data_IF_189669973007
#
_entry.id   IF_189669973007
#
_cell.length_a   1.000
_cell.length_b   1.000
_cell.length_c   1.000
_cell.angle_alpha   90.00
_cell.angle_beta   90.00
_cell.angle_gamma   90.00
#
_symmetry.space_group_name_H-M   'P 1'
#
loop_
_entity.id
_entity.type
_entity.pdbx_description
1 polymer ?
#
# COMPACT_ATOMS: atom_id res chain seq x y z
N UNK A 1 -12.97 24.35 5.10
CA UNK A 1 -13.50 25.21 4.36
C UNK A 1 -14.82 25.39 4.30
N UNK A 2 -15.52 24.22 3.02
CA UNK A 2 -16.88 24.44 3.14
C UNK A 2 -17.96 24.28 4.56
N UNK A 3 -17.40 23.62 6.03
CA UNK A 3 -17.66 23.96 7.15
C UNK A 3 -18.11 25.23 7.97
N UNK A 4 -16.85 25.94 7.44
CA UNK A 4 -16.51 27.22 8.00
C UNK A 4 -17.56 28.20 7.11
N UNK A 5 -17.70 28.05 5.83
CA UNK A 5 -18.61 28.67 4.86
C UNK A 5 -20.07 28.26 5.17
N UNK A 6 -20.66 27.07 5.87
CA UNK A 6 -21.34 27.01 6.33
C UNK A 6 -22.24 27.43 7.65
N UNK A 7 -20.93 27.79 8.82
CA UNK A 7 -21.45 28.25 9.69
C UNK A 7 -21.81 30.09 9.27
N UNK A 8 -20.71 30.60 8.78
CA UNK A 8 -21.02 32.09 8.49
C UNK A 8 -22.08 32.34 8.12
N UNK A 9 -23.06 31.29 7.17
CA UNK A 9 -24.37 31.13 6.51
C UNK A 9 -25.65 31.04 7.67
N UNK A 10 -25.28 30.26 8.92
CA UNK A 10 -26.27 29.86 9.65
C UNK A 10 -26.22 29.87 11.14
N UNK A 11 -25.20 31.52 11.15
CA UNK A 11 -24.90 32.20 12.95
C UNK A 11 -25.03 30.82 13.63
N UNK A 12 -23.78 31.24 14.31
CA UNK A 12 -23.48 30.26 16.06
C UNK A 12 -24.13 29.29 16.49
N UNK A 13 -24.26 28.18 15.60
CA UNK A 13 -24.44 26.85 16.36
C UNK A 13 -22.84 26.09 16.22
N UNK A 14 -23.20 24.71 17.35
CA UNK A 14 -22.24 23.92 17.74
C UNK A 14 -22.04 23.08 16.75
N UNK A 15 -20.97 22.56 15.16
CA UNK A 15 -20.61 21.34 14.66
C UNK A 15 -20.15 20.90 15.26
N UNK A 16 -20.49 19.51 14.82
CA UNK A 16 -19.77 18.31 14.69
C UNK A 16 -18.54 18.06 13.78
N UNK A 17 -17.38 18.04 14.02
CA UNK A 17 -16.23 17.81 12.58
C UNK A 17 -16.10 16.14 12.57
N UNK A 18 -17.27 15.59 12.47
CA UNK A 18 -17.75 14.13 11.60
C UNK A 18 -18.17 14.21 10.53
N UNK A 19 -17.92 15.36 9.36
CA UNK A 19 -17.75 15.28 8.42
C UNK A 19 -16.47 15.25 7.77
N UNK A 20 -15.16 15.58 8.48
CA UNK A 20 -13.72 15.71 8.17
C UNK A 20 -13.25 13.91 8.01
N UNK A 21 -14.08 13.24 8.31
CA UNK A 21 -13.86 11.74 8.60
C UNK A 21 -13.72 11.08 7.39
N UNK A 22 -13.90 11.45 5.91
CA UNK A 22 -13.51 11.45 4.86
C UNK A 22 -12.30 11.21 3.87
N UNK A 23 -11.19 11.60 4.74
CA UNK A 23 -10.06 11.75 5.03
C UNK A 23 -9.89 10.17 4.72
N UNK A 24 -9.87 9.63 3.66
CA UNK A 24 -9.35 8.16 3.83
C UNK A 24 -8.13 7.88 4.50
N UNK A 25 -7.81 7.29 5.57
CA UNK A 25 -7.35 6.19 6.07
C UNK A 25 -5.30 6.92 5.67
N UNK A 26 -4.81 7.57 6.11
CA UNK A 26 -3.27 7.19 6.05
C UNK A 26 -3.66 5.83 7.36
N UNK A 27 -3.77 4.93 6.99
CA UNK A 27 -3.57 3.18 7.66
C UNK A 27 -2.21 3.50 7.91
N UNK A 28 -1.75 3.88 9.18
CA UNK A 28 -0.62 4.10 10.18
C UNK A 28 -1.40 2.67 10.86
N UNK A 29 -1.13 1.55 10.55
CA UNK A 29 -0.93 0.15 11.61
C UNK A 29 -0.35 -0.13 12.89
N UNK A 30 0.51 1.22 13.00
CA UNK A 30 1.03 1.51 14.65
C UNK A 30 0.18 1.64 15.05
N UNK A 31 -0.44 1.35 15.97
CA UNK A 31 -1.32 1.66 17.24
C UNK A 31 -0.75 2.24 17.60
N UNK A 32 -1.34 3.66 17.54
CA UNK A 32 -1.23 5.17 18.87
C UNK A 32 -1.85 6.00 17.87
N UNK A 33 -1.86 6.24 16.82
CA UNK A 33 -2.29 7.40 15.99
C UNK A 33 -3.82 7.63 16.56
N UNK A 34 -4.91 6.68 16.77
CA UNK A 34 -5.73 6.94 17.40
C UNK A 34 -6.08 8.61 18.49
N UNK A 35 -4.89 8.90 18.86
CA UNK A 35 -5.24 9.56 20.43
C UNK A 35 -5.18 10.81 19.45
N UNK A 36 -4.66 11.05 18.27
CA UNK A 36 -4.20 12.19 17.45
C UNK A 36 -5.46 12.50 16.88
N UNK A 37 -6.56 11.41 15.95
CA UNK A 37 -7.30 11.44 15.18
C UNK A 37 -8.73 11.77 15.84
N UNK A 38 -8.59 11.13 17.49
CA UNK A 38 -9.86 11.03 18.21
C UNK A 38 -10.43 12.75 18.31
N UNK A 39 -9.81 13.51 18.16
CA UNK A 39 -9.90 14.60 18.88
C UNK A 39 -11.69 15.38 18.05
N UNK A 40 -11.53 14.67 16.62
CA UNK A 40 -12.23 15.58 15.77
C UNK A 40 -14.14 14.79 15.58
N UNK A 41 -13.75 13.51 16.65
CA UNK A 41 -14.61 12.36 16.46
C UNK A 41 -15.86 12.64 18.15
N UNK A 42 -15.16 13.00 19.30
CA UNK A 42 -15.20 13.16 20.11
C UNK A 42 -15.53 14.45 21.24
N UNK A 43 -15.14 15.22 20.59
CA UNK A 43 -15.43 16.88 20.62
C UNK A 43 -15.90 17.76 19.86
N UNK A 44 -16.38 18.39 20.71
CA UNK A 44 -17.58 19.33 20.07
C UNK A 44 -16.72 20.76 20.00
N UNK A 45 -16.44 21.27 18.92
CA UNK A 45 -15.86 22.93 18.95
C UNK A 45 -16.76 23.74 18.42
N UNK A 46 -17.29 24.71 19.26
CA UNK A 46 -17.97 25.79 19.30
C UNK A 46 -17.31 26.74 18.45
N UNK A 47 -17.06 27.14 16.83
CA UNK A 47 -16.56 27.87 16.01
C UNK A 47 -16.89 29.65 16.35
N UNK A 48 -17.84 29.49 17.47
CA UNK A 48 -18.10 30.76 17.74
C UNK A 48 -16.87 31.39 18.73
N UNK A 49 -15.95 30.30 19.54
CA UNK A 49 -14.98 30.53 20.42
C UNK A 49 -13.68 30.66 19.55
N UNK A 50 -14.06 30.51 18.15
CA UNK A 50 -12.43 30.04 17.03
C UNK A 50 -12.29 31.70 16.60
N UNK A 51 -11.14 32.04 16.62
CA UNK A 51 -10.80 32.58 15.32
C UNK A 51 -10.03 31.96 13.73
N UNK A 52 -12.38 31.73 13.90
CA UNK A 52 -12.60 31.13 12.02
C UNK A 52 -11.94 31.30 10.93
N UNK A 53 -12.14 32.67 11.05
CA UNK A 53 -11.44 33.83 9.37
C UNK A 53 -10.47 33.78 9.45
N UNK A 54 -9.44 33.92 10.52
CA UNK A 54 -8.31 33.90 10.20
C UNK A 54 -7.86 32.13 9.81
N UNK A 55 -8.26 31.10 10.44
CA UNK A 55 -8.28 30.09 10.19
C UNK A 55 -8.95 29.65 8.33
N UNK A 56 -9.87 30.40 8.09
CA UNK A 56 -10.21 29.85 7.14
C UNK A 56 -9.74 30.50 5.92
N UNK A 57 -8.73 31.33 6.46
CA UNK A 57 -7.98 32.14 5.24
C UNK A 57 -6.55 31.28 5.20
N UNK A 58 -5.90 30.60 6.58
CA UNK A 58 -5.05 29.33 6.25
C UNK A 58 -5.17 28.75 5.54
N UNK A 59 -5.92 28.12 6.13
CA UNK A 59 -6.88 26.87 5.25
C UNK A 59 -6.82 26.57 3.46
N UNK A 60 -7.37 28.23 3.15
CA UNK A 60 -7.46 28.58 1.92
C UNK A 60 -6.00 28.41 1.14
N UNK A 61 -5.32 28.98 1.54
CA UNK A 61 -3.52 29.26 1.44
C UNK A 61 -3.44 27.30 1.03
N UNK A 62 -3.45 26.76 2.12
CA UNK A 62 -3.04 25.36 2.15
C UNK A 62 -3.59 24.77 0.85
N UNK A 63 -4.85 24.70 0.45
CA UNK A 63 -5.94 24.38 -0.19
C UNK A 63 -4.57 24.93 -1.89
N UNK A 64 -4.36 25.76 -2.06
CA UNK A 64 -4.01 26.58 -3.39
C UNK A 64 -2.57 25.85 -3.40
N UNK A 65 -1.90 25.64 -2.63
CA UNK A 65 -0.50 24.82 -2.39
C UNK A 65 -0.77 23.91 -2.81
N UNK A 66 -1.93 22.88 -2.40
CA UNK A 66 -1.90 21.01 -2.14
C UNK A 66 -2.40 21.55 -3.79
N UNK A 67 -3.57 22.64 -4.62
CA UNK A 67 -3.96 22.18 -5.39
C UNK A 67 -2.53 22.14 -6.64
N UNK A 68 -1.76 23.08 -6.37
CA UNK A 68 -0.40 23.61 -7.11
C UNK A 68 0.39 22.26 -7.17
N UNK A 69 0.66 21.52 -6.25
CA UNK A 69 1.41 20.08 -6.08
C UNK A 69 0.42 19.19 -6.53
N UNK A 70 -0.60 19.38 -6.38
CA UNK A 70 -1.47 18.29 -7.16
C UNK A 70 -1.46 18.03 -8.52
N UNK A 71 -1.79 19.18 -9.27
CA UNK A 71 -1.06 19.31 -10.87
C UNK A 71 0.11 19.27 -11.11
N UNK A 72 1.20 19.45 -10.50
CA UNK A 72 2.39 19.49 -10.52
C UNK A 72 3.29 18.07 -10.77
N UNK A 73 2.48 16.77 -9.67
CA UNK A 73 2.37 15.50 -9.62
C UNK A 73 1.28 14.76 -10.55
N UNK A 74 0.70 15.41 -10.92
CA UNK A 74 -0.63 14.98 -12.39
C UNK A 74 0.37 14.54 -13.21
N UNK A 75 1.83 15.30 -14.06
CA UNK A 75 2.41 15.23 -15.10
C UNK A 75 3.39 13.98 -14.96
N UNK A 76 3.31 13.46 -13.65
CA UNK A 76 4.14 12.28 -13.20
C UNK A 76 3.98 11.14 -14.16
N UNK A 77 3.97 10.64 -15.41
CA UNK A 77 4.03 9.13 -15.42
C UNK A 77 4.82 7.90 -14.53
N UNK A 78 4.40 7.02 -14.71
CA UNK A 78 5.29 5.46 -14.63
C UNK A 78 6.81 5.64 -15.29
N UNK A 79 6.53 6.23 -16.38
CA UNK A 79 7.98 6.28 -16.91
C UNK A 79 9.12 7.66 -16.46
N UNK A 80 8.77 8.21 -15.95
CA UNK A 80 9.14 9.11 -15.08
C UNK A 80 9.91 9.13 -13.87
N UNK A 81 8.90 7.97 -13.10
CA UNK A 81 8.91 7.74 -11.69
C UNK A 81 10.79 6.64 -12.06
N UNK A 82 11.63 7.64 -11.81
CA UNK A 82 12.68 6.54 -11.64
C UNK A 82 13.28 5.61 -10.71
N UNK A 83 12.31 5.78 -9.53
CA UNK A 83 12.26 4.54 -8.39
C UNK A 83 11.48 3.06 -8.94
N UNK A 84 10.16 3.22 -9.76
CA UNK A 84 9.69 2.51 -10.36
C UNK A 84 10.44 2.02 -11.57
N UNK A 85 10.91 2.72 -12.75
CA UNK A 85 12.67 1.95 -13.17
C UNK A 85 13.56 1.69 -12.69
N UNK A 86 14.25 1.75 -12.18
CA UNK A 86 14.63 1.09 -11.05
C UNK A 86 14.84 -0.50 -10.71
N UNK A 87 13.60 -0.36 -10.06
CA UNK A 87 12.64 -1.69 -9.24
C UNK A 87 12.67 -2.56 -10.84
N UNK A 88 12.31 -2.11 -11.65
CA UNK A 88 12.18 -2.63 -13.49
C UNK A 88 13.61 -3.41 -13.85
N UNK A 89 14.32 -3.05 -13.14
CA UNK A 89 15.83 -3.27 -13.74
C UNK A 89 16.24 -4.19 -12.68
N UNK A 90 16.25 -3.91 -11.72
CA UNK A 90 16.28 -5.04 -10.65
C UNK A 90 16.13 -6.05 -10.76
N UNK A 91 14.65 -6.58 -10.96
CA UNK A 91 13.53 -7.45 -11.36
C UNK A 91 14.01 -8.13 -12.35
N UNK A 92 14.58 -7.52 -13.90
CA UNK A 92 15.29 -8.04 -15.18
C UNK A 92 17.03 -9.05 -15.05
N UNK A 93 17.25 -8.14 -13.52
CA UNK A 93 18.51 -8.77 -13.53
C UNK A 93 18.18 -10.12 -12.69
N UNK A 94 17.21 -10.12 -12.04
CA UNK A 94 17.05 -11.29 -10.69
C UNK A 94 16.50 -12.46 -11.31
N UNK A 95 15.73 -11.90 -12.92
CA UNK A 95 15.05 -13.26 -13.79
C UNK A 95 16.49 -13.52 -14.92
N UNK A 96 17.18 -12.64 -15.14
CA UNK A 96 18.40 -13.14 -16.08
C UNK A 96 19.12 -13.80 -15.34
N UNK A 97 20.01 -13.44 -13.75
CA UNK A 97 20.39 -13.98 -13.21
C UNK A 97 20.01 -14.37 -11.95
N UNK A 98 19.01 -15.38 -11.87
CA UNK A 98 18.79 -15.55 -10.72
C UNK A 98 20.17 -16.52 -9.52
N UNK A 99 19.83 -16.27 -8.07
CA UNK A 99 20.71 -16.56 -7.51
C UNK A 99 20.55 -18.05 -7.24
N UNK A 100 19.21 -18.75 -6.83
CA UNK A 100 19.20 -20.27 -7.19
C UNK A 100 18.90 -20.45 -8.74
N UNK A 101 19.30 -21.68 -9.27
CA UNK A 101 18.82 -22.15 -10.38
C UNK A 101 17.41 -21.99 -10.51
N UNK A 102 16.54 -21.33 -12.22
CA UNK A 102 15.42 -21.73 -12.47
C UNK A 102 14.43 -20.80 -11.31
N UNK A 103 15.02 -20.13 -9.76
CA UNK A 103 13.91 -19.23 -9.00
C UNK A 103 13.84 -17.79 -9.51
N UNK A 104 12.61 -17.57 -9.91
CA UNK A 104 12.36 -16.33 -10.52
C UNK A 104 12.09 -15.56 -9.68
N UNK A 105 11.76 -16.06 -8.47
CA UNK A 105 10.66 -15.82 -7.05
C UNK A 105 11.28 -14.62 -6.40
N UNK A 106 10.38 -13.71 -6.55
CA UNK A 106 10.59 -11.99 -5.75
C UNK A 106 9.89 -11.38 -4.67
N UNK A 107 9.60 -10.93 -3.82
CA UNK A 107 9.02 -10.54 -3.00
C UNK A 107 9.30 -8.91 -2.64
N UNK A 108 8.69 -8.08 -3.03
CA UNK A 108 8.50 -6.45 -2.68
C UNK A 108 7.38 -6.11 -1.31
N UNK A 109 8.60 -5.74 -0.29
CA UNK A 109 7.65 -5.51 0.65
C UNK A 109 7.17 -4.18 0.44
N UNK A 110 6.41 -2.84 0.44
CA UNK A 110 6.20 -1.55 1.11
C UNK A 110 5.40 -1.15 2.50
N UNK A 111 5.26 -0.15 2.48
CA UNK A 111 4.62 0.54 3.81
C UNK A 111 3.48 0.45 3.38
N UNK A 112 3.05 1.31 2.34
CA UNK A 112 1.82 1.77 2.46
C UNK A 112 0.37 1.16 1.49
N UNK A 113 -0.22 0.76 1.35
CA UNK A 113 -1.65 -0.19 0.71
C UNK A 113 -1.40 0.50 -0.78
N UNK A 114 -1.75 1.81 -0.95
CA UNK A 114 -1.81 2.50 -2.35
C UNK A 114 -0.34 2.43 -2.81
N UNK A 115 0.80 2.31 -2.01
CA UNK A 115 1.83 1.87 -2.85
C UNK A 115 2.14 0.59 -3.80
N UNK A 116 1.78 -0.54 -2.64
CA UNK A 116 1.14 -1.91 -3.12
C UNK A 116 0.34 -1.91 -4.59
N UNK A 117 -0.79 -0.88 -4.69
CA UNK A 117 -1.56 -1.08 -5.63
C UNK A 117 -0.63 -0.33 -6.95
N UNK A 118 -0.36 0.74 -7.00
CA UNK A 118 0.62 1.15 -7.52
C UNK A 118 1.48 0.40 -8.28
N UNK A 119 2.19 -0.41 -7.45
CA UNK A 119 3.64 -1.17 -7.97
C UNK A 119 2.80 -2.50 -8.86
N UNK A 120 1.52 -2.89 -8.05
CA UNK A 120 1.32 -4.01 -8.40
C UNK A 120 0.27 -3.85 -10.17
N UNK A 121 0.30 -2.08 -10.39
CA UNK A 121 -0.74 -2.04 -11.82
C UNK A 121 0.48 -2.00 -13.03
N UNK A 122 1.71 -1.21 -12.46
CA UNK A 122 2.87 -1.18 -13.15
C UNK A 122 3.71 -2.46 -13.55
N UNK A 123 4.17 -3.14 -11.98
CA UNK A 123 4.74 -4.06 -12.30
C UNK A 123 4.08 -5.31 -13.35
N UNK A 124 2.90 -5.83 -12.29
CA UNK A 124 1.96 -6.83 -13.04
C UNK A 124 1.99 -7.39 -14.96
N UNK A 125 1.68 -5.93 -14.90
CA UNK A 125 1.31 -5.70 -16.60
C UNK A 125 3.09 -5.91 -16.90
N UNK A 126 4.01 -5.40 -16.80
CA UNK A 126 5.29 -5.57 -16.98
C UNK A 126 6.06 -7.06 -17.01
N UNK A 127 5.61 -7.29 -15.87
CA UNK A 127 6.40 -8.78 -15.41
C UNK A 127 5.44 -9.87 -16.33
N UNK A 128 4.29 -9.70 -16.57
CA UNK A 128 3.65 -10.71 -17.91
C UNK A 128 3.58 -10.12 -19.34
N UNK A 129 3.97 -9.16 -19.43
CA UNK A 129 4.30 -8.75 -20.78
C UNK A 129 5.41 -9.62 -21.59
N UNK A 130 6.49 -9.43 -20.42
CA UNK A 130 7.91 -9.48 -20.68
C UNK A 130 8.28 -11.20 -20.85
N UNK A 131 8.08 -11.12 -19.17
CA UNK A 131 8.48 -12.47 -18.79
C UNK A 131 7.35 -13.76 -18.91
N UNK A 132 6.23 -13.69 -19.03
CA UNK A 132 4.73 -14.44 -18.58
C UNK A 132 4.53 -14.76 -17.38
N UNK A 133 5.04 -14.03 -16.28
CA UNK A 133 5.33 -14.33 -15.17
C UNK A 133 3.50 -13.88 -14.38
N UNK A 134 3.67 -14.48 -13.26
CA UNK A 134 2.82 -14.02 -12.77
C UNK A 134 2.63 -13.16 -11.07
N UNK A 135 2.16 -11.82 -11.07
CA UNK A 135 2.38 -11.42 -9.73
C UNK A 135 0.63 -11.30 -8.68
N UNK A 136 1.22 -11.55 -7.67
CA UNK A 136 -0.25 -11.15 -7.05
C UNK A 136 0.54 -10.06 -5.43
N UNK A 137 -0.54 -9.53 -4.86
CA UNK A 137 -0.80 -8.41 -4.00
C UNK A 137 -1.41 -8.94 -3.17
N UNK A 138 -0.77 -8.43 -1.67
CA UNK A 138 -1.65 -8.68 -0.56
C UNK A 138 -1.29 -7.30 -0.01
N UNK A 139 -2.44 -6.74 0.87
CA UNK A 139 -2.30 -5.83 2.13
C UNK A 139 -3.57 -6.29 3.06
N UNK A 140 -3.18 -5.53 4.10
CA UNK A 140 -4.21 -5.72 5.89
C UNK A 140 -5.57 -4.98 5.18
N UNK A 141 -5.63 -3.74 3.96
CA UNK A 141 -6.86 -2.94 4.12
C UNK A 141 -7.22 -3.08 2.56
N UNK A 142 -6.83 -3.96 2.07
CA UNK A 142 -7.53 -4.34 0.61
C UNK A 142 -7.46 -5.54 0.41
N UNK A 143 -8.27 -6.12 -0.21
CA UNK A 143 -8.70 -7.32 -1.14
C UNK A 143 -7.40 -8.01 -1.87
N UNK A 144 -6.52 -8.58 -1.94
CA UNK A 144 -5.60 -9.24 -2.61
C UNK A 144 -6.40 -9.18 -3.91
N UNK A 145 -5.10 -9.10 -4.80
CA UNK A 145 -4.71 -9.02 -6.17
C UNK A 145 -3.89 -10.20 -7.28
N UNK A 146 -4.59 -10.35 -7.84
CA UNK A 146 -3.78 -11.55 -8.71
C UNK A 146 -3.69 -11.87 -10.48
N UNK A 147 -2.50 -11.67 -11.13
CA UNK A 147 -2.90 -12.03 -12.13
C UNK A 147 -3.44 -13.18 -12.74
N UNK A 148 -3.31 -14.06 -11.94
CA UNK A 148 -3.88 -15.84 -12.45
C UNK A 148 -5.53 -15.69 -12.36
N UNK A 149 -6.38 -15.82 -13.58
CA UNK A 149 -7.75 -16.16 -13.63
C UNK A 149 -8.54 -16.67 -12.48
N UNK A 150 -8.32 -18.06 -11.84
CA UNK A 150 -7.84 -18.77 -11.82
C UNK A 150 -8.34 -18.66 -10.23
N UNK A 151 -7.05 -17.72 -9.32
CA UNK A 151 -6.73 -17.52 -8.30
C UNK A 151 -7.57 -16.90 -7.66
N UNK A 152 -8.29 -16.85 -6.26
CA UNK A 152 -9.00 -15.58 -5.30
C UNK A 152 -8.24 -15.78 -4.69
N UNK A 153 -8.34 -13.85 -4.58
CA UNK A 153 -7.08 -13.37 -3.71
C UNK A 153 -7.25 -13.41 -2.51
N UNK A 154 -7.60 -14.19 -1.72
CA UNK A 154 -7.54 -14.55 -0.52
C UNK A 154 -6.17 -14.80 -0.15
N UNK A 155 -5.51 -14.44 1.09
CA UNK A 155 -4.15 -14.49 1.58
C UNK A 155 -3.49 -15.86 1.61
N UNK A 156 -4.11 -16.55 1.72
CA UNK A 156 -3.47 -18.40 2.18
C UNK A 156 -3.51 -19.21 0.98
N UNK A 157 -4.71 -18.77 -0.08
CA UNK A 157 -4.34 -19.20 -1.12
C UNK A 157 -2.93 -18.60 -2.36
N UNK A 158 -3.02 -17.45 -2.39
CA UNK A 158 -2.18 -16.28 -2.89
C UNK A 158 -1.03 -16.91 -2.17
N UNK A 159 -0.37 -16.96 -1.14
CA UNK A 159 1.07 -17.25 -0.28
C UNK A 159 1.42 -18.94 -0.74
N UNK A 160 0.12 -19.98 -0.48
CA UNK A 160 0.72 -21.22 -1.09
C UNK A 160 1.23 -21.38 -2.40
N UNK A 161 0.45 -20.43 -3.32
CA UNK A 161 0.75 -19.96 -5.06
C UNK A 161 2.26 -19.29 -4.67
N UNK A 162 2.51 -18.86 -4.21
CA UNK A 162 3.92 -18.03 -3.78
C UNK A 162 5.08 -19.11 -3.70
N UNK A 163 4.68 -19.75 -2.43
CA UNK A 163 5.32 -20.70 -1.76
C UNK A 163 5.04 -22.23 -1.50
N UNK A 164 5.08 -22.74 -3.11
CA UNK A 164 4.32 -24.15 -2.64
C UNK A 164 4.62 -25.12 -1.88
N UNK A 165 6.22 -25.14 -2.11
CA UNK A 165 6.92 -25.90 -1.31
C UNK A 165 6.73 -26.03 0.01
N UNK A 166 7.24 -24.89 0.55
CA UNK A 166 6.99 -24.62 1.92
C UNK A 166 5.92 -24.30 2.60
N UNK A 167 4.59 -24.39 1.59
CA UNK A 167 3.47 -23.99 2.64
C UNK A 167 2.84 -25.66 1.83
N UNK A 168 3.34 -26.54 1.42
CA UNK A 168 3.02 -28.12 1.66
C UNK A 168 1.73 -27.94 0.25
N UNK A 169 1.69 -27.50 -1.26
CA UNK A 169 0.53 -27.25 -1.51
C UNK A 169 -0.02 -28.23 -2.20
N UNK A 170 0.41 -29.39 -2.32
CA UNK A 170 0.35 -30.56 -2.47
C UNK A 170 -0.32 -31.39 -2.23
N UNK A 171 -0.83 -30.86 -0.67
CA UNK A 171 -1.45 -31.43 0.47
C UNK A 171 -3.28 -30.85 0.30
N UNK A 172 -2.83 -30.10 -0.63
CA UNK A 172 -4.67 -29.06 -1.02
C UNK A 172 -4.85 -29.69 -2.27
N UNK A 173 -6.12 -30.61 -2.53
CA UNK A 173 -6.86 -30.22 -4.12
C UNK A 173 -7.17 -29.28 -4.69
N UNK A 174 -7.74 -28.55 -3.42
CA UNK A 174 -8.82 -27.34 -4.35
C UNK A 174 -7.63 -25.86 -4.87
N UNK A 175 -6.79 -25.80 -4.51
CA UNK A 175 -5.24 -24.92 -4.51
C UNK A 175 -4.65 -24.97 -6.35
N UNK A 176 -4.71 -23.68 -6.97
CA UNK A 176 -4.43 -23.77 -8.59
C UNK A 176 -3.15 -24.07 -8.65
N UNK A 177 -2.56 -24.81 -9.57
CA UNK A 177 -1.49 -25.56 -9.46
C UNK A 177 -0.52 -24.38 -10.05
N UNK A 178 -1.12 -22.81 -10.45
CA UNK A 178 -0.57 -21.85 -11.32
C UNK A 178 0.66 -21.17 -10.22
N UNK A 179 1.19 -20.95 -10.62
CA UNK A 179 2.58 -20.67 -9.56
C UNK A 179 2.44 -18.91 -9.69
N UNK A 180 2.45 -18.15 -8.53
CA UNK A 180 3.08 -16.85 -7.90
C UNK A 180 4.22 -16.20 -7.96
N UNK A 181 4.93 -15.92 -9.26
CA UNK A 181 6.21 -15.37 -9.11
C UNK A 181 6.90 -14.16 -9.07
N UNK A 182 6.33 -13.08 -8.50
CA UNK A 182 5.95 -11.87 -7.62
C UNK A 182 5.07 -11.44 -6.86
N UNK A 183 5.76 -11.48 -5.59
CA UNK A 183 4.58 -11.02 -4.35
C UNK A 183 4.85 -9.44 -4.37
N UNK A 184 3.79 -8.69 -4.23
CA UNK A 184 3.72 -7.82 -3.65
C UNK A 184 2.96 -7.24 -2.43
N UNK A 185 3.64 -6.77 -1.36
CA UNK A 185 2.79 -7.20 -0.17
C UNK A 185 3.20 -5.61 0.64
N UNK A 186 1.75 -5.26 1.73
CA UNK A 186 2.33 -4.77 2.96
C UNK A 186 3.23 -5.31 4.39
N UNK A 187 2.97 -4.91 5.23
CA UNK A 187 3.52 -5.61 6.56
C UNK A 187 2.55 -6.52 7.27
N UNK A 188 1.49 -6.66 6.86
CA UNK A 188 -0.24 -7.51 7.07
C UNK A 188 0.67 -9.14 6.82
N UNK A 189 1.57 -9.75 6.06
CA UNK A 189 2.29 -10.71 5.82
C UNK A 189 3.91 -10.95 6.43
N UNK A 190 4.06 -9.52 7.32
CA UNK A 190 5.40 -9.90 8.41
C UNK A 190 5.15 -10.71 9.52
N UNK A 191 3.91 -11.45 9.77
CA UNK A 191 4.19 -12.49 11.34
C UNK A 191 3.72 -13.77 10.28
N UNK A 192 4.54 -14.65 11.05
CA UNK A 192 4.18 -16.01 11.21
C UNK A 192 4.24 -16.94 9.49
N UNK A 193 4.26 -16.16 8.76
CA UNK A 193 4.29 -16.72 6.88
C UNK A 193 5.81 -17.35 6.90
N UNK A 194 5.72 -18.34 6.35
CA UNK A 194 6.41 -19.17 6.05
C UNK A 194 6.82 -18.99 4.22
N UNK A 195 7.78 -18.79 3.46
CA UNK A 195 7.95 -18.29 2.35
C UNK A 195 9.30 -18.65 1.71
N UNK A 196 10.11 -19.24 1.89
CA UNK A 196 11.19 -19.73 1.83
C UNK A 196 11.68 -20.32 0.73
N UNK A 197 10.43 -20.76 -0.20
CA UNK A 197 10.44 -20.88 -2.02
C UNK A 197 10.89 -19.71 -2.34
N UNK A 198 11.25 -18.52 -2.19
CA UNK A 198 12.07 -17.35 -2.57
C UNK A 198 12.91 -16.73 -1.42
N UNK A 199 14.09 -16.71 -2.87
CA UNK A 199 14.96 -16.20 -2.37
C UNK A 199 15.78 -14.77 -2.26
N UNK A 200 14.64 -14.13 -2.72
CA UNK A 200 15.06 -12.60 -2.67
C UNK A 200 13.24 -11.27 -2.67
N UNK A 201 14.48 -10.82 -1.76
CA UNK A 201 13.77 -9.88 -1.23
C UNK A 201 13.89 -8.23 -1.64
N UNK A 202 12.87 -7.31 -1.73
CA UNK A 202 13.39 -5.94 -2.52
C UNK A 202 12.21 -5.29 -1.36
N UNK A 203 12.56 -4.46 -0.56
CA UNK A 203 12.14 -3.58 0.26
C UNK A 203 11.99 -1.88 -0.56
N UNK A 204 11.07 -2.18 -0.55
CA UNK A 204 10.45 -0.38 -1.64
C UNK A 204 10.69 0.74 -1.15
N UNK A 205 9.81 0.18 -0.13
CA UNK A 205 10.00 1.00 0.95
C UNK A 205 10.48 0.87 2.23
N UNK A 206 11.87 1.66 3.04
CA UNK A 206 12.46 1.56 4.09
C UNK A 206 11.52 2.09 5.07
N UNK A 207 10.79 1.05 6.27
CA UNK A 207 10.08 1.14 7.23
C UNK A 207 11.31 2.19 8.44
N UNK A 208 10.76 3.04 8.77
CA UNK A 208 11.66 3.58 9.86
C UNK A 208 11.96 2.58 11.04
N UNK A 209 11.39 1.27 11.20
CA UNK A 209 11.62 0.60 12.40
C UNK A 209 12.28 -0.18 12.27
N UNK A 210 13.75 -0.57 12.29
CA UNK A 210 14.49 -1.63 11.70
C UNK A 210 13.90 -3.49 12.23
N UNK A 211 13.40 -3.21 13.31
CA UNK A 211 12.45 -4.70 13.67
C UNK A 211 11.80 -5.01 12.42
N UNK A 212 11.07 -4.03 11.85
CA UNK A 212 10.03 -4.61 10.43
C UNK A 212 11.05 -5.60 9.93
N UNK A 213 12.10 -4.48 9.12
CA UNK A 213 12.97 -4.99 8.10
C UNK A 213 13.34 -6.07 8.54
N UNK A 214 13.94 -6.40 9.59
CA UNK A 214 13.98 -7.51 10.37
C UNK A 214 13.45 -8.81 10.15
N UNK A 215 12.30 -8.17 10.43
CA UNK A 215 10.93 -9.11 10.26
C UNK A 215 10.81 -10.16 8.82
N UNK A 216 11.14 -8.74 7.93
CA UNK A 216 10.72 -9.17 6.73
C UNK A 216 11.47 -10.36 5.94
N UNK A 217 13.48 -10.13 6.78
CA UNK A 217 14.15 -11.12 6.09
C UNK A 217 14.00 -12.08 6.66
N UNK A 218 13.47 -12.40 7.85
CA UNK A 218 12.94 -13.75 8.20
C UNK A 218 12.28 -14.57 7.67
N UNK A 219 11.63 -13.99 6.56
CA UNK A 219 10.39 -14.73 5.77
C UNK A 219 11.26 -15.73 4.80
N UNK A 220 11.85 -15.06 3.87
CA UNK A 220 12.43 -16.25 3.13
C UNK A 220 13.89 -16.89 3.27
#
# INVERSE_FOLDING_TARGET
IETIDRFNKQSAHEIELTDISNIDEFDDEDQNTDDLFSFGRKIKIDLADMDYVSWRDSLAKDAEVLELLTVMVGDITPDHDSKLQELYKIIDEKISNPINEGNKKIIIFTAFADTAGYLYDNVSEYVKSKYGLNTAMVSGSVDGRTTCPKLRGDLNTVLTCFSPISKGRDLFENIPKEDIDILIATDCISEGQNMQDCDYLINYDIHWNPVRIIQRFGRI
#
